data_IF_328167654177
#
_entry.id   IF_328167654177
#
_cell.length_a   1.000
_cell.length_b   1.000
_cell.length_c   1.000
_cell.angle_alpha   90.00
_cell.angle_beta   90.00
_cell.angle_gamma   90.00
#
_symmetry.space_group_name_H-M   'P 1'
#
loop_
_entity.id
_entity.type
_entity.pdbx_description
1 polymer ?
#
# COMPACT_ATOMS: atom_id res chain seq x y z
N UNK A 1 14.89 -15.45 -28.97
CA UNK A 1 13.73 -14.79 -27.25
C UNK A 1 12.58 -13.99 -27.80
N UNK A 2 11.79 -13.81 -27.26
CA UNK A 2 11.33 -12.63 -27.09
C UNK A 2 10.28 -12.38 -25.76
N UNK A 3 10.95 -11.02 -25.70
CA UNK A 3 9.97 -10.72 -24.39
C UNK A 3 8.56 -10.05 -24.95
N UNK A 4 7.46 -10.34 -24.34
CA UNK A 4 5.86 -10.26 -24.37
C UNK A 4 5.87 -9.04 -23.31
N UNK A 5 5.02 -7.83 -23.67
CA UNK A 5 4.71 -7.11 -22.83
C UNK A 5 3.17 -6.80 -23.05
N UNK A 6 2.31 -6.61 -22.23
CA UNK A 6 1.27 -6.33 -21.67
C UNK A 6 0.78 -5.10 -20.52
N UNK A 7 0.01 -4.69 -21.04
CA UNK A 7 -0.55 -3.49 -19.94
C UNK A 7 -1.44 -3.93 -18.85
N UNK A 8 -2.11 -5.43 -18.84
CA UNK A 8 -2.93 -5.76 -17.45
C UNK A 8 -2.18 -6.72 -17.71
N UNK A 9 -0.79 -7.46 -16.85
CA UNK A 9 -0.73 -8.63 -16.46
C UNK A 9 -1.44 -9.14 -15.57
N UNK A 10 -1.72 -10.63 -15.85
CA UNK A 10 -2.49 -11.93 -15.09
C UNK A 10 -1.64 -12.03 -13.66
N UNK A 11 -2.73 -11.98 -13.02
CA UNK A 11 -2.39 -12.62 -11.54
C UNK A 11 -1.61 -13.51 -11.46
N UNK A 12 -1.76 -14.78 -12.27
CA UNK A 12 -1.32 -16.23 -11.97
C UNK A 12 0.33 -15.87 -12.23
N UNK A 13 0.85 -15.32 -13.09
CA UNK A 13 1.72 -14.39 -14.22
C UNK A 13 2.60 -13.95 -12.52
N UNK A 14 2.10 -12.44 -12.16
CA UNK A 14 2.67 -12.00 -10.88
C UNK A 14 2.81 -12.76 -9.75
N UNK A 15 1.90 -14.15 -9.50
CA UNK A 15 2.00 -14.23 -8.58
C UNK A 15 3.20 -15.81 -8.64
N UNK A 16 3.23 -16.21 -10.31
CA UNK A 16 4.58 -16.87 -10.43
C UNK A 16 5.99 -15.96 -9.78
N UNK A 17 6.31 -15.06 -10.15
CA UNK A 17 7.22 -13.91 -10.11
C UNK A 17 7.73 -13.77 -8.94
N UNK A 18 6.72 -13.68 -7.76
CA UNK A 18 6.51 -13.23 -6.06
C UNK A 18 6.98 -14.90 -5.53
N UNK A 19 6.18 -15.89 -6.57
CA UNK A 19 6.80 -17.15 -5.45
C UNK A 19 8.35 -17.46 -5.95
N UNK A 20 8.82 -17.06 -7.35
CA UNK A 20 10.27 -17.56 -7.67
C UNK A 20 11.40 -16.68 -7.15
N UNK A 21 10.98 -15.42 -6.46
CA UNK A 21 11.67 -14.45 -5.87
C UNK A 21 11.96 -15.33 -3.97
N UNK A 22 10.46 -15.15 -3.41
CA UNK A 22 10.40 -15.66 -2.06
C UNK A 22 11.16 -16.95 -2.23
N UNK A 23 11.33 -17.78 -3.30
CA UNK A 23 12.54 -18.92 -2.82
C UNK A 23 13.91 -18.48 -2.75
N UNK A 24 13.93 -17.51 -3.34
CA UNK A 24 15.56 -17.16 -3.76
C UNK A 24 15.97 -16.41 -2.41
N UNK A 25 14.81 -15.37 -1.63
CA UNK A 25 14.67 -14.96 -0.50
C UNK A 25 14.76 -15.02 0.85
N UNK A 26 14.50 -16.34 0.83
CA UNK A 26 13.88 -16.80 2.22
C UNK A 26 14.47 -16.71 3.36
N UNK A 27 15.93 -16.77 3.50
CA UNK A 27 16.18 -16.09 4.69
C UNK A 27 15.62 -14.84 5.08
N UNK A 28 15.14 -13.87 4.20
CA UNK A 28 14.27 -12.43 4.82
C UNK A 28 13.15 -12.49 4.78
N UNK A 29 12.49 -13.68 4.62
CA UNK A 29 11.44 -14.12 5.00
C UNK A 29 10.51 -13.94 3.78
N UNK A 30 9.34 -14.47 3.22
CA UNK A 30 8.42 -14.16 2.17
C UNK A 30 6.98 -12.82 1.68
N UNK A 31 7.49 -12.57 0.55
CA UNK A 31 6.85 -11.19 0.47
C UNK A 31 5.24 -12.37 0.19
N UNK A 32 4.29 -10.92 0.58
CA UNK A 32 2.44 -11.50 -0.01
C UNK A 32 2.10 -10.02 -0.28
N UNK A 33 0.92 -10.05 -0.35
CA UNK A 33 -0.57 -9.34 -0.81
C UNK A 33 -0.95 -9.27 0.18
N UNK A 34 -1.81 -8.37 0.60
CA UNK A 34 -2.75 -8.00 1.17
C UNK A 34 -3.99 -7.01 0.88
N UNK A 35 -5.14 -6.90 1.36
CA UNK A 35 -6.28 -5.71 0.71
C UNK A 35 -7.22 -6.06 1.82
N UNK A 36 -7.70 -4.87 2.05
CA UNK A 36 -9.06 -4.54 2.89
C UNK A 36 -9.93 -3.71 2.37
N UNK A 37 -11.46 -4.03 2.34
CA UNK A 37 -12.30 -3.63 1.47
C UNK A 37 -13.69 -3.58 2.36
N UNK A 38 -14.46 -2.64 1.87
CA UNK A 38 -15.53 -2.40 2.75
C UNK A 38 -16.37 -2.01 1.01
N UNK A 39 -17.97 -2.78 1.31
CA UNK A 39 -18.66 -3.08 0.46
C UNK A 39 -20.17 -2.74 0.84
N UNK A 40 -20.79 -2.11 -0.08
CA UNK A 40 -22.07 -1.36 0.11
C UNK A 40 -23.16 -2.87 -0.08
N UNK A 41 -24.79 -2.58 0.04
CA UNK A 41 -25.44 -3.87 0.30
C UNK A 41 -25.42 -4.83 -1.25
N UNK A 42 -25.25 -4.40 -2.22
CA UNK A 42 -25.25 -4.63 -3.17
C UNK A 42 -24.10 -4.86 -4.10
N UNK A 43 -23.11 -5.00 -3.19
CA UNK A 43 -21.44 -5.32 -3.62
C UNK A 43 -20.32 -4.48 -3.98
N UNK A 44 -20.50 -3.29 -4.27
CA UNK A 44 -19.88 -2.37 -4.80
C UNK A 44 -19.13 -2.00 -3.66
N UNK A 45 -17.90 -2.01 -4.31
CA UNK A 45 -16.60 -1.35 -3.40
C UNK A 45 -17.01 0.41 -3.12
N UNK A 46 -17.08 0.38 -1.78
CA UNK A 46 -16.94 2.43 -1.01
C UNK A 46 -16.08 2.53 -0.83
N UNK A 47 -14.85 1.76 0.29
CA UNK A 47 -13.67 1.82 0.27
C UNK A 47 -12.95 0.77 0.29
N UNK A 48 -11.56 0.93 0.46
CA UNK A 48 -10.41 -0.18 0.39
C UNK A 48 -9.39 0.65 0.03
N UNK A 49 -8.40 -0.32 0.63
CA UNK A 49 -7.11 -0.10 0.71
C UNK A 49 -6.34 -1.68 0.07
N UNK A 50 -5.31 -1.80 -0.13
CA UNK A 50 -4.48 -2.75 -0.59
C UNK A 50 -2.77 -2.50 -0.24
N UNK A 51 -1.86 -3.73 -0.98
CA UNK A 51 -0.51 -3.23 -1.14
C UNK A 51 0.47 -4.39 -0.84
N UNK A 52 1.24 -5.01 0.05
CA UNK A 52 2.27 -5.68 0.87
C UNK A 52 2.69 -5.94 1.77
N UNK A 53 3.60 -6.78 2.50
CA UNK A 53 4.24 -7.74 3.48
C UNK A 53 5.45 -7.62 2.30
N UNK A 54 6.04 -7.34 3.08
CA UNK A 54 7.63 -6.96 2.36
C UNK A 54 8.76 -7.07 3.32
N UNK A 55 9.60 -8.22 3.89
CA UNK A 55 10.60 -8.28 4.56
C UNK A 55 10.33 -7.32 5.68
N UNK A 56 9.29 -7.81 6.49
CA UNK A 56 9.12 -7.05 8.03
C UNK A 56 8.68 -5.58 7.83
N UNK A 57 8.17 -5.27 6.88
CA UNK A 57 7.64 -3.70 6.23
C UNK A 57 6.36 -4.00 5.98
N UNK A 58 5.23 -3.29 6.09
CA UNK A 58 3.78 -3.39 5.68
C UNK A 58 4.01 -2.07 4.78
N UNK A 59 3.66 -2.16 3.30
CA UNK A 59 3.37 -1.55 2.29
C UNK A 59 2.31 -1.10 1.96
N UNK A 60 1.50 0.18 2.27
CA UNK A 60 -0.09 0.31 1.15
C UNK A 60 0.29 1.31 -0.13
N UNK A 61 0.04 0.17 -0.67
CA UNK A 61 -0.11 1.05 -2.43
C UNK A 61 -1.11 1.93 -2.58
N UNK A 62 -2.23 1.65 -2.33
CA UNK A 62 -3.92 2.27 -2.76
C UNK A 62 -4.65 2.46 -1.33
N UNK A 63 -4.98 3.43 -1.32
CA UNK A 63 -5.98 3.22 0.09
C UNK A 63 -7.01 4.98 -0.76
N UNK A 64 -8.36 4.17 -0.67
CA UNK A 64 -9.64 5.32 -1.14
C UNK A 64 -10.95 5.01 -0.39
N UNK A 65 -11.61 6.05 -0.56
CA UNK A 65 -12.56 6.46 0.02
C UNK A 65 -13.84 6.93 -0.68
N UNK A 66 -14.73 6.26 -1.15
CA UNK A 66 -16.08 6.85 -2.07
C UNK A 66 -16.23 8.42 -1.38
N UNK A 67 -16.05 9.09 -2.50
CA UNK A 67 -16.77 10.83 -1.81
C UNK A 67 -18.05 11.04 -0.81
N UNK A 68 -18.88 10.22 -1.20
CA UNK A 68 -20.22 9.82 -0.46
C UNK A 68 -20.06 9.68 1.56
N UNK A 69 -19.10 8.80 1.23
CA UNK A 69 -18.30 8.20 3.13
C UNK A 69 -17.29 8.65 3.21
N UNK A 70 -16.79 9.65 3.03
CA UNK A 70 -15.22 10.30 3.69
C UNK A 70 -16.01 11.47 4.30
N UNK A 71 -14.62 12.01 4.96
CA UNK A 71 -15.21 12.20 6.74
C UNK A 71 -15.75 12.04 7.89
N UNK A 72 -15.82 10.61 7.48
CA UNK A 72 -16.19 9.55 8.83
C UNK A 72 -15.53 8.98 9.12
N UNK A 73 -14.16 9.09 8.88
CA UNK A 73 -13.46 8.13 9.92
C UNK A 73 -12.57 7.01 9.02
N UNK A 74 -13.03 6.45 8.01
CA UNK A 74 -13.11 5.11 7.45
C UNK A 74 -11.56 5.15 6.89
N UNK A 75 -10.63 6.15 6.09
CA UNK A 75 -9.31 5.99 6.04
C UNK A 75 -8.90 5.92 6.88
N UNK A 76 -9.24 6.54 8.30
CA UNK A 76 -8.32 6.06 9.55
C UNK A 76 -8.23 4.90 10.08
N UNK A 77 -9.70 4.43 9.97
CA UNK A 77 -10.10 3.06 10.02
C UNK A 77 -9.47 1.71 9.31
N UNK A 78 -9.26 2.22 8.12
CA UNK A 78 -8.39 1.35 7.32
C UNK A 78 -6.94 1.58 7.37
N UNK A 79 -6.42 2.58 7.89
CA UNK A 79 -5.01 2.29 8.11
C UNK A 79 -4.59 1.78 9.49
N UNK A 80 -5.59 1.98 10.39
CA UNK A 80 -5.71 0.60 11.85
C UNK A 80 -5.84 -0.52 12.03
N UNK A 81 -6.34 -0.70 10.79
CA UNK A 81 -6.60 -2.25 10.41
C UNK A 81 -4.96 -2.70 9.73
N UNK A 82 -4.43 -2.16 8.72
CA UNK A 82 -3.30 -2.06 7.67
C UNK A 82 -2.29 -2.28 8.91
N UNK A 83 -2.38 -1.54 10.06
CA UNK A 83 -0.97 -1.44 11.26
C UNK A 83 -1.32 -2.92 12.17
N UNK A 84 -2.29 -3.02 12.53
CA UNK A 84 -2.87 -4.32 13.45
C UNK A 84 -2.44 -5.47 12.62
N UNK A 85 -2.78 -5.58 11.17
CA UNK A 85 -1.89 -6.84 10.49
C UNK A 85 -0.75 -6.82 10.25
N UNK A 86 -0.08 -5.78 9.82
CA UNK A 86 1.25 -5.87 10.01
C UNK A 86 1.96 -5.95 11.60
N UNK A 87 1.50 -5.36 12.59
CA UNK A 87 2.00 -6.38 13.89
C UNK A 87 1.93 -7.77 14.08
N UNK A 88 1.09 -8.09 13.06
CA UNK A 88 0.15 -9.40 13.61
C UNK A 88 1.25 -10.69 12.20
N UNK A 89 1.76 -9.99 11.53
CA UNK A 89 2.46 -10.88 10.82
C UNK A 89 3.80 -10.48 10.83
N UNK A 90 4.63 -9.71 12.19
CA UNK A 90 5.52 -9.87 12.59
C UNK A 90 6.50 -8.31 11.86
N UNK A 91 5.81 -7.46 11.35
CA UNK A 91 6.03 -6.23 10.58
C UNK A 91 6.67 -5.38 11.65
N UNK A 92 7.61 -4.91 11.64
CA UNK A 92 8.00 -3.51 12.96
C UNK A 92 8.22 -2.00 11.63
N UNK A 93 7.64 -2.04 10.46
CA UNK A 93 7.58 -0.45 9.98
C UNK A 93 6.65 -0.76 8.98
N UNK A 94 5.93 0.31 8.47
CA UNK A 94 4.62 0.74 7.85
C UNK A 94 5.28 1.93 7.26
N UNK A 95 4.71 1.60 5.42
CA UNK A 95 5.27 2.56 4.31
C UNK A 95 4.39 3.26 3.63
N UNK A 96 4.16 4.38 2.90
CA UNK A 96 3.19 5.02 2.36
C UNK A 96 4.40 5.86 1.23
N UNK A 97 4.01 6.10 0.06
CA UNK A 97 4.40 7.15 -0.56
C UNK A 97 2.75 7.29 -0.76
N UNK A 98 3.13 9.06 -1.91
CA UNK A 98 1.95 9.94 -2.10
C UNK A 98 2.37 11.37 -2.61
N UNK A 99 2.03 11.39 -3.66
CA UNK A 99 2.13 12.84 -4.26
C UNK A 99 1.64 13.99 -3.77
N UNK A 100 2.24 14.74 -4.29
CA UNK A 100 2.16 15.96 -3.19
C UNK A 100 0.50 16.69 -3.92
N UNK A 101 0.30 16.36 -4.88
CA UNK A 101 -1.18 17.17 -5.20
C UNK A 101 -2.08 16.36 -4.75
N UNK A 102 -2.03 14.95 -4.39
CA UNK A 102 -3.07 14.15 -3.56
C UNK A 102 -3.55 15.20 -2.16
N UNK A 103 -2.66 15.28 -1.71
CA UNK A 103 -2.62 16.51 -0.66
C UNK A 103 -2.74 15.43 0.74
N UNK A 104 -2.48 14.30 0.82
CA UNK A 104 -3.05 12.96 1.91
C UNK A 104 -1.46 12.87 3.06
N UNK A 105 -0.22 14.01 2.49
CA UNK A 105 0.67 13.89 3.41
C UNK A 105 0.17 13.85 4.86
N UNK A 106 -0.44 15.04 5.26
CA UNK A 106 -0.92 15.32 6.74
C UNK A 106 -1.86 14.12 7.19
N UNK A 107 -2.69 13.50 6.47
CA UNK A 107 -3.67 12.12 7.04
C UNK A 107 -2.66 11.31 7.29
N UNK A 108 -1.56 11.16 6.58
CA UNK A 108 -0.51 10.05 7.08
C UNK A 108 0.55 10.78 8.83
N UNK A 109 0.48 11.73 8.67
CA UNK A 109 1.44 12.61 9.69
C UNK A 109 0.60 12.03 11.11
N UNK A 110 -0.99 12.61 10.91
CA UNK A 110 -1.91 12.28 11.81
C UNK A 110 -1.86 11.05 12.44
N UNK A 111 -1.25 9.88 11.76
CA UNK A 111 -1.44 8.45 12.13
C UNK A 111 0.12 8.01 12.57
N UNK A 112 1.01 8.87 12.79
CA UNK A 112 1.91 8.39 12.99
C UNK A 112 3.51 8.65 12.06
N UNK A 113 3.19 8.65 11.14
CA UNK A 113 4.06 8.77 10.22
C UNK A 113 5.05 9.53 9.77
N UNK A 114 6.08 9.65 9.49
CA UNK A 114 6.76 10.59 9.22
C UNK A 114 7.28 10.36 8.08
N UNK A 115 7.76 12.14 7.44
CA UNK A 115 8.30 11.58 5.81
C UNK A 115 9.65 11.55 6.16
N UNK A 116 10.30 10.23 4.92
CA UNK A 116 11.62 10.30 5.17
C UNK A 116 12.09 11.22 4.18
N UNK A 117 11.47 11.44 3.20
CA UNK A 117 12.09 11.75 1.79
C UNK A 117 10.93 12.15 1.07
N UNK A 118 11.37 13.42 -0.35
CA UNK A 118 10.80 14.10 -1.10
C UNK A 118 11.60 13.54 -2.79
N UNK A 119 10.80 12.80 -3.26
CA UNK A 119 11.66 12.51 -4.50
C UNK A 119 11.14 13.60 -5.45
N UNK A 120 11.27 14.13 -6.26
CA UNK A 120 11.35 15.21 -7.34
C UNK A 120 11.41 14.83 -8.46
N UNK A 121 10.80 14.92 -9.99
CA UNK A 121 10.66 14.33 -11.20
C UNK A 121 9.88 14.25 -11.99
N UNK A 122 8.59 14.15 -11.15
CA UNK A 122 7.58 13.69 -11.86
C UNK A 122 6.88 14.45 -12.53
N UNK A 123 5.62 14.22 -13.32
CA UNK A 123 5.53 14.85 -14.88
C UNK A 123 4.59 16.51 -13.84
N UNK A 124 4.72 17.03 -15.09
CA UNK A 124 4.12 18.51 -14.12
C UNK A 124 5.00 19.12 -12.89
N UNK A 125 6.02 18.88 -13.08
CA UNK A 125 7.02 19.22 -11.50
C UNK A 125 6.04 18.89 -10.12
N UNK A 126 5.43 17.86 -10.60
CA UNK A 126 5.35 17.19 -8.74
C UNK A 126 6.24 16.31 -8.54
N UNK A 127 5.70 16.13 -7.12
CA UNK A 127 6.85 15.17 -6.53
C UNK A 127 6.24 14.36 -5.57
N UNK A 128 7.17 13.07 -5.14
CA UNK A 128 6.28 11.87 -3.97
C UNK A 128 6.87 11.85 -2.86
N UNK A 129 6.07 12.14 -1.72
CA UNK A 129 6.49 12.02 -0.44
C UNK A 129 6.90 9.84 0.04
N UNK A 130 8.08 9.59 0.48
CA UNK A 130 8.10 8.80 1.02
C UNK A 130 7.95 8.88 3.35
N UNK A 131 6.70 8.06 3.10
CA UNK A 131 6.54 8.18 4.63
C UNK A 131 6.74 6.83 5.53
N UNK A 132 6.99 6.89 6.37
CA UNK A 132 7.12 5.15 7.13
C UNK A 132 6.95 5.87 8.65
N UNK A 133 6.35 4.66 9.44
CA UNK A 133 5.91 4.65 10.95
C UNK A 133 6.54 2.85 11.17
N UNK A 134 7.06 3.10 12.69
CA UNK A 134 7.54 2.37 13.10
C UNK A 134 6.35 1.77 13.79
N UNK A 135 6.13 0.47 14.01
CA UNK A 135 4.64 -0.36 14.48
C UNK A 135 5.38 -0.88 15.85
#
# INVERSE_FOLDING_TARGET
>A
MKIEHTISPNNKDVDFLTKKINEETSEHGAAHTFGFFLRDEIGNIIAGCNGAVIYGAIYTDQLWVHSAYRKLGLGKKFMEEVHQYGKKVGCSLATVSTMNFQHAKPFYEKLGYKCDFELFGYANYASCFFLSKKL
#
